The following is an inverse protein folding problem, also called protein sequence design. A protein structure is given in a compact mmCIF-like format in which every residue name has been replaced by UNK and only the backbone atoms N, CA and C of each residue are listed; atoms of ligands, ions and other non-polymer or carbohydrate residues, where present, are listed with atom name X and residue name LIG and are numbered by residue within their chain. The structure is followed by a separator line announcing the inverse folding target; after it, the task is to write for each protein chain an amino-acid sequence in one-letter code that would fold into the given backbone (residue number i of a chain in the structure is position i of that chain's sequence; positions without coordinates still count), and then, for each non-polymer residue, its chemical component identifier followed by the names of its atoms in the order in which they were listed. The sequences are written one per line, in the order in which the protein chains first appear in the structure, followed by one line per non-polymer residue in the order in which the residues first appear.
data_IF_562927549195
#
_entry.id   IF_562927549195
#
_cell.length_a   1.000
_cell.length_b   1.000
_cell.length_c   1.000
_cell.angle_alpha   90.00
_cell.angle_beta   90.00
_cell.angle_gamma   90.00
#
_symmetry.space_group_name_H-M   'P 1'
#
loop_
_entity.id
_entity.type
_entity.pdbx_description
1 polymer ?
#
# COMPACT_ATOMS: atom_id res chain seq x y z
N UNK A 1 36.67 -11.03 -65.54
CA UNK A 1 37.57 -11.90 -64.48
C UNK A 1 36.99 -12.28 -63.13
N UNK A 2 36.44 -13.47 -62.50
CA UNK A 2 36.59 -13.70 -61.49
C UNK A 2 36.60 -13.00 -59.91
N UNK A 3 35.52 -13.14 -59.25
CA UNK A 3 34.77 -14.46 -59.05
C UNK A 3 33.55 -14.13 -57.77
N UNK A 4 32.84 -14.99 -57.83
CA UNK A 4 31.54 -15.11 -56.88
C UNK A 4 31.92 -15.31 -55.43
N UNK A 5 31.44 -14.84 -54.45
CA UNK A 5 31.27 -15.80 -53.13
C UNK A 5 29.81 -15.65 -52.36
N UNK A 6 29.08 -16.18 -52.82
CA UNK A 6 27.34 -16.70 -52.11
C UNK A 6 26.75 -17.05 -50.51
N UNK A 7 26.53 -16.64 -50.28
CA UNK A 7 26.54 -17.26 -48.57
C UNK A 7 24.75 -17.25 -47.85
N UNK A 8 24.56 -18.51 -48.16
CA UNK A 8 22.91 -18.87 -47.59
C UNK A 8 22.54 -18.16 -46.37
N UNK A 9 21.09 -18.46 -46.37
CA UNK A 9 20.46 -18.24 -44.69
C UNK A 9 20.52 -19.14 -43.88
N UNK A 10 20.86 -19.38 -42.52
CA UNK A 10 20.41 -20.70 -41.81
C UNK A 10 19.19 -20.01 -41.25
N UNK A 11 18.70 -21.42 -41.42
CA UNK A 11 17.44 -21.05 -40.59
C UNK A 11 17.43 -22.56 -40.19
N UNK A 12 17.25 -21.81 -38.66
CA UNK A 12 16.93 -22.89 -37.16
C UNK A 12 15.78 -23.14 -37.11
N UNK A 13 15.40 -24.09 -37.30
CA UNK A 13 14.17 -24.93 -37.22
C UNK A 13 14.68 -25.98 -35.65
N UNK A 14 13.70 -25.08 -34.64
CA UNK A 14 13.40 -25.47 -33.90
C UNK A 14 12.25 -26.17 -33.22
N UNK A 15 12.25 -27.79 -33.05
CA UNK A 15 11.36 -28.53 -32.43
C UNK A 15 10.04 -27.66 -31.76
N UNK A 16 8.73 -28.20 -31.81
CA UNK A 16 7.83 -28.15 -31.22
C UNK A 16 8.63 -28.62 -29.88
N UNK A 17 7.93 -28.29 -28.52
CA UNK A 17 7.10 -29.23 -27.79
C UNK A 17 5.72 -28.77 -27.14
N UNK A 18 4.34 -28.94 -27.88
CA UNK A 18 3.56 -28.87 -27.25
C UNK A 18 3.07 -29.47 -25.64
N UNK A 19 2.37 -29.00 -25.34
CA UNK A 19 1.45 -29.38 -24.03
C UNK A 19 2.43 -29.37 -22.40
N UNK A 20 2.26 -29.11 -21.22
CA UNK A 20 1.26 -29.31 -20.53
C UNK A 20 0.17 -27.85 -19.85
N UNK A 21 -1.25 -27.91 -19.59
CA UNK A 21 -1.91 -27.39 -19.00
C UNK A 21 -1.60 -28.05 -17.55
N UNK A 22 -1.45 -27.00 -16.56
CA UNK A 22 -1.92 -27.25 -15.37
C UNK A 22 -2.11 -25.48 -14.60
N UNK A 23 -3.29 -24.80 -15.10
CA UNK A 23 -3.45 -23.25 -14.49
C UNK A 23 -4.32 -23.64 -13.09
N UNK A 24 -3.28 -24.48 -12.04
CA UNK A 24 -3.97 -24.46 -10.42
C UNK A 24 -4.53 -23.40 -10.45
N UNK A 25 -5.85 -22.95 -10.61
CA UNK A 25 -6.75 -21.61 -9.47
C UNK A 25 -5.74 -22.40 -7.81
N UNK A 26 -5.17 -21.65 -7.77
CA UNK A 26 -4.76 -21.62 -6.06
C UNK A 26 -5.35 -20.90 -5.79
N UNK A 27 -6.90 -20.97 -5.57
CA UNK A 27 -7.61 -20.41 -4.14
C UNK A 27 -6.66 -20.62 -2.96
N UNK A 28 -7.13 -19.54 -2.33
CA UNK A 28 -6.28 -18.96 -1.41
C UNK A 28 -5.91 -19.94 0.24
N UNK A 29 -5.35 -21.05 -0.14
CA UNK A 29 -4.63 -21.63 1.21
C UNK A 29 -3.73 -21.14 1.80
N UNK A 30 -3.41 -20.23 1.46
CA UNK A 30 -2.32 -19.01 2.24
C UNK A 30 -3.76 -18.20 2.96
N UNK A 31 -4.47 -17.52 2.77
CA UNK A 31 -5.51 -16.75 3.03
C UNK A 31 -6.64 -17.44 4.24
N UNK A 32 -6.81 -18.91 3.48
CA UNK A 32 -7.25 -19.57 4.86
C UNK A 32 -6.60 -19.98 5.79
N UNK A 33 -5.38 -20.52 5.52
CA UNK A 33 -4.23 -20.43 6.94
C UNK A 33 -4.63 -19.12 8.18
N UNK A 34 -4.16 -17.80 6.90
CA UNK A 34 -4.21 -16.15 7.79
C UNK A 34 -5.37 -16.38 8.36
N UNK A 35 -6.57 -17.01 7.51
CA UNK A 35 -7.90 -16.29 8.29
C UNK A 35 -7.71 -17.16 9.39
N UNK A 36 -7.57 -18.17 9.17
CA UNK A 36 -7.80 -19.56 10.41
C UNK A 36 -6.82 -18.89 11.59
N UNK A 37 -5.75 -18.76 11.00
CA UNK A 37 -4.55 -18.49 12.45
C UNK A 37 -4.84 -16.60 13.11
N UNK A 38 -5.68 -15.56 12.28
CA UNK A 38 -6.02 -14.79 12.70
C UNK A 38 -7.28 -14.82 13.86
N UNK A 39 -7.72 -15.94 13.62
CA UNK A 39 -9.22 -16.18 14.10
C UNK A 39 -8.89 -17.00 15.64
N UNK A 40 -7.66 -18.13 16.08
CA UNK A 40 -7.05 -18.34 16.97
C UNK A 40 -6.29 -16.99 17.44
N UNK A 41 -5.71 -16.70 16.45
CA UNK A 41 -5.35 -15.01 17.43
C UNK A 41 -6.01 -14.16 17.97
N UNK A 42 -7.31 -14.11 17.77
CA UNK A 42 -8.43 -12.59 17.78
C UNK A 42 -8.70 -13.27 19.84
N UNK A 43 -8.50 -12.24 20.14
CA UNK A 43 -9.09 -11.91 21.43
C UNK A 43 -10.96 -12.23 21.34
N UNK A 44 -11.50 -11.66 20.62
CA UNK A 44 -12.71 -12.07 20.22
C UNK A 44 -13.41 -13.56 20.06
N UNK A 45 -12.44 -14.61 19.58
CA UNK A 45 -12.38 -15.88 19.69
C UNK A 45 -12.53 -16.64 20.74
N UNK A 46 -11.52 -16.08 22.07
CA UNK A 46 -11.68 -16.59 22.76
C UNK A 46 -12.70 -16.41 24.10
N UNK A 47 -12.90 -14.95 23.90
CA UNK A 47 -14.02 -14.44 24.14
C UNK A 47 -15.57 -14.70 23.69
N UNK A 48 -15.58 -15.46 22.77
CA UNK A 48 -16.62 -15.95 22.64
C UNK A 48 -16.97 -17.87 22.80
N UNK A 49 -15.77 -18.05 23.06
CA UNK A 49 -15.51 -19.63 23.68
C UNK A 49 -16.34 -19.39 25.35
N UNK A 50 -15.45 -18.52 25.58
CA UNK A 50 -15.40 -18.39 27.53
C UNK A 50 -17.56 -17.73 27.71
N UNK A 51 -17.84 -17.01 26.88
CA UNK A 51 -19.47 -16.47 26.65
C UNK A 51 -20.18 -18.08 26.36
N UNK A 52 -19.31 -19.05 25.13
CA UNK A 52 -20.43 -20.17 25.34
C UNK A 52 -19.97 -21.21 26.25
N UNK A 53 -19.40 -21.25 27.22
CA UNK A 53 -18.53 -21.94 27.89
C UNK A 53 -19.48 -21.28 29.32
N UNK A 54 -19.55 -20.05 29.62
CA UNK A 54 -20.63 -19.80 30.87
C UNK A 54 -22.04 -20.11 30.24
N UNK A 55 -22.33 -20.21 29.28
CA UNK A 55 -24.00 -20.43 29.18
C UNK A 55 -24.09 -21.40 29.53
N UNK A 56 -23.58 -23.02 28.51
CA UNK A 56 -23.40 -23.73 29.28
C UNK A 56 -23.33 -24.73 30.69
N UNK A 57 -22.27 -23.99 31.32
CA UNK A 57 -22.09 -23.62 32.74
C UNK A 57 -23.67 -23.38 33.02
N UNK A 58 -24.33 -22.32 33.46
CA UNK A 58 -25.66 -22.21 33.63
C UNK A 58 -26.63 -22.58 33.42
N UNK A 59 -26.54 -23.66 31.59
CA UNK A 59 -27.80 -24.19 31.43
C UNK A 59 -27.97 -25.88 31.82
N UNK A 60 -26.06 -26.06 32.35
CA UNK A 60 -26.42 -27.38 33.24
C UNK A 60 -26.88 -27.12 34.52
N UNK A 61 -26.53 -25.98 35.12
CA UNK A 61 -27.10 -25.85 36.94
C UNK A 61 -28.79 -25.59 36.59
N UNK A 62 -29.58 -24.76 35.67
CA UNK A 62 -30.65 -24.83 35.26
C UNK A 62 -31.75 -26.50 35.33
N UNK A 63 -30.21 -27.09 34.44
CA UNK A 63 -31.30 -28.13 34.06
C UNK A 63 -31.13 -29.57 35.03
N UNK A 64 -30.11 -29.63 35.96
CA UNK A 64 -30.21 -29.84 37.44
C UNK A 64 -30.78 -29.89 38.48
N UNK A 65 -31.38 -28.64 38.48
CA UNK A 65 -32.17 -28.09 39.64
C UNK A 65 -33.06 -29.24 40.12
N UNK A 66 -33.75 -30.48 39.60
CA UNK A 66 -34.04 -31.46 39.89
C UNK A 66 -33.94 -32.29 40.64
N UNK A 67 -32.34 -32.37 41.04
CA UNK A 67 -31.16 -33.51 41.60
C UNK A 67 -30.48 -33.37 43.01
N UNK A 68 -31.62 -33.50 44.05
CA UNK A 68 -31.36 -33.53 45.51
C UNK A 68 -29.92 -33.70 46.12
N UNK A 69 -29.37 -34.87 45.19
CA UNK A 69 -28.40 -35.52 45.88
C UNK A 69 -26.83 -35.01 45.38
N UNK A 70 -26.79 -33.78 44.74
CA UNK A 70 -25.13 -33.20 43.61
C UNK A 70 -24.76 -31.84 45.54
N UNK A 71 -24.45 -32.56 46.17
CA UNK A 71 -24.28 -31.81 47.14
C UNK A 71 -22.25 -30.50 47.02
N UNK A 72 -21.98 -31.28 45.84
CA UNK A 72 -20.24 -30.35 45.32
C UNK A 72 -21.13 -29.36 44.42
N UNK A 73 -22.04 -29.70 43.06
CA UNK A 73 -22.32 -29.02 41.94
C UNK A 73 -22.29 -27.23 42.32
N UNK A 74 -23.51 -26.65 43.59
CA UNK A 74 -23.06 -25.46 43.86
C UNK A 74 -22.35 -25.09 43.67
N UNK A 75 -20.76 -25.48 44.65
CA UNK A 75 -19.96 -24.65 45.41
C UNK A 75 -18.87 -25.10 43.55
N UNK A 76 -18.72 -25.83 43.11
CA UNK A 76 -18.19 -25.49 42.11
C UNK A 76 -18.93 -24.93 41.04
N UNK A 77 -19.59 -24.59 40.59
CA UNK A 77 -20.94 -23.64 39.91
C UNK A 77 -20.31 -22.02 40.54
N UNK A 78 -20.23 -21.78 41.32
CA UNK A 78 -20.35 -20.85 41.73
C UNK A 78 -18.68 -19.95 42.17
N UNK A 79 -18.24 -20.93 41.98
CA UNK A 79 -16.57 -20.73 41.76
C UNK A 79 -16.09 -20.68 40.34
N UNK A 80 -16.26 -21.57 39.72
CA UNK A 80 -16.07 -21.41 38.07
C UNK A 80 -17.36 -20.16 37.29
N UNK A 81 -18.25 -19.92 37.93
CA UNK A 81 -18.98 -18.87 37.20
C UNK A 81 -18.37 -17.25 37.43
N UNK A 82 -17.69 -16.91 39.10
CA UNK A 82 -17.15 -16.01 38.96
C UNK A 82 -15.72 -15.98 38.87
N UNK A 83 -15.33 -17.03 38.64
CA UNK A 83 -13.77 -16.73 37.46
C UNK A 83 -14.15 -17.07 36.05
N UNK A 84 -15.05 -17.15 35.61
CA UNK A 84 -15.39 -16.80 33.95
C UNK A 84 -16.30 -15.15 34.17
N UNK A 85 -16.78 -14.90 35.14
CA UNK A 85 -17.04 -13.35 35.33
C UNK A 85 -15.79 -12.44 35.22
N UNK A 86 -15.05 -12.90 35.97
CA UNK A 86 -13.89 -12.33 36.20
C UNK A 86 -12.93 -12.25 34.62
N UNK A 87 -12.85 -13.32 33.65
CA UNK A 87 -12.25 -13.41 33.03
C UNK A 87 -12.85 -12.31 31.45
N UNK A 88 -14.01 -12.57 31.44
CA UNK A 88 -15.25 -11.67 30.73
C UNK A 88 -14.52 -10.30 31.23
N UNK A 89 -15.09 -10.15 32.36
CA UNK A 89 -14.51 -8.33 32.35
C UNK A 89 -13.40 -7.68 32.10
N UNK A 90 -12.18 -8.95 32.54
CA UNK A 90 -10.79 -8.61 31.91
C UNK A 90 -10.98 -8.09 30.66
N UNK A 91 -11.78 -9.41 30.00
CA UNK A 91 -11.87 -8.81 28.62
C UNK A 91 -12.36 -8.06 27.54
N UNK A 92 -12.69 -7.30 28.28
CA UNK A 92 -13.97 -6.58 27.94
C UNK A 92 -13.28 -5.20 28.24
N UNK A 93 -12.13 -5.07 29.37
CA UNK A 93 -11.93 -4.35 29.88
C UNK A 93 -10.60 -3.87 29.07
N UNK A 94 -9.63 -4.80 28.60
CA UNK A 94 -8.72 -4.71 27.29
C UNK A 94 -8.82 -4.64 26.00
N UNK A 95 -10.56 -5.07 25.80
CA UNK A 95 -11.06 -4.78 24.54
C UNK A 95 -11.60 -3.09 24.48
N UNK A 96 -11.86 -2.82 25.48
CA UNK A 96 -11.94 -1.18 25.27
C UNK A 96 -10.94 -0.13 25.81
N UNK A 97 -10.02 -0.33 26.49
CA UNK A 97 -8.72 0.27 26.79
C UNK A 97 -8.40 0.36 25.55
N UNK A 98 -7.58 -0.89 25.42
CA UNK A 98 -6.46 -1.48 24.60
C UNK A 98 -6.81 -1.40 22.99
N UNK A 99 -7.53 -2.11 22.69
CA UNK A 99 -7.78 -2.91 20.94
C UNK A 99 -8.99 -1.48 20.60
N UNK A 100 -9.61 -0.95 21.30
CA UNK A 100 -10.61 0.40 20.65
C UNK A 100 -9.89 1.02 20.31
N UNK A 101 -9.45 1.92 21.26
CA UNK A 101 -8.87 3.15 20.96
C UNK A 101 -7.19 3.01 19.87
N UNK A 102 -6.92 1.98 19.88
CA UNK A 102 -5.64 1.72 19.12
C UNK A 102 -6.16 1.55 17.42
N UNK A 103 -7.32 0.90 17.65
CA UNK A 103 -7.54 0.54 16.36
C UNK A 103 -8.62 1.66 15.23
N UNK A 104 -8.97 2.72 16.31
CA UNK A 104 -9.76 3.76 15.84
C UNK A 104 -8.64 4.77 15.23
N UNK A 105 -7.54 4.92 16.07
CA UNK A 105 -6.21 5.42 16.17
C UNK A 105 -5.61 5.39 14.69
N UNK A 106 -5.18 4.04 14.23
CA UNK A 106 -4.65 3.87 13.23
C UNK A 106 -5.57 4.10 11.78
N UNK A 107 -7.02 4.00 12.14
CA UNK A 107 -7.82 4.25 11.17
C UNK A 107 -7.72 5.62 10.51
N UNK A 108 -7.92 6.59 11.94
CA UNK A 108 -7.69 7.94 11.58
C UNK A 108 -6.27 8.09 10.85
N UNK A 109 -5.25 7.62 10.75
CA UNK A 109 -3.77 8.33 10.57
C UNK A 109 -4.31 7.77 9.29
N UNK A 110 -4.65 6.50 9.00
CA UNK A 110 -4.69 5.86 6.95
C UNK A 110 -5.68 7.00 6.26
N UNK A 111 -6.55 6.88 7.04
CA UNK A 111 -7.70 8.52 5.80
C UNK A 111 -6.76 9.86 6.27
N UNK A 112 -6.38 9.95 7.03
CA UNK A 112 -5.28 11.26 6.85
C UNK A 112 -4.47 11.16 6.07
N UNK A 113 -3.57 10.29 5.89
CA UNK A 113 -2.33 10.35 5.45
C UNK A 113 -2.55 9.70 3.69
N UNK A 114 -4.26 9.11 3.56
CA UNK A 114 -3.85 9.10 2.60
C UNK A 114 -4.87 9.78 1.42
N UNK A 115 -5.60 10.89 2.40
CA UNK A 115 -6.33 11.75 1.92
C UNK A 115 -4.97 13.16 1.85
N UNK A 116 -4.01 13.36 2.62
CA UNK A 116 -2.59 14.28 2.87
C UNK A 116 -1.56 13.75 1.47
N UNK A 117 -1.62 12.32 1.10
CA UNK A 117 -0.68 12.07 0.08
C UNK A 117 -1.37 12.13 -1.45
N UNK A 118 -2.60 12.17 -1.30
CA UNK A 118 -3.61 12.41 -2.63
C UNK A 118 -3.54 14.05 -2.79
N UNK A 119 -3.60 14.98 -1.91
CA UNK A 119 -3.42 16.12 -2.00
C UNK A 119 -2.02 16.93 -2.67
N UNK A 120 -1.03 15.90 -1.74
CA UNK A 120 -0.06 16.16 -2.20
C UNK A 120 0.80 15.71 -4.33
N UNK A 121 0.12 14.50 -4.45
CA UNK A 121 0.19 14.44 -5.45
C UNK A 121 -0.70 15.02 -6.76
N UNK A 122 -1.86 15.69 -6.02
CA UNK A 122 -2.29 16.67 -7.43
C UNK A 122 -1.24 18.39 -6.98
N UNK A 123 -1.08 18.66 -6.13
CA UNK A 123 0.24 19.72 -6.43
C UNK A 123 1.12 19.69 -7.18
N UNK A 124 1.68 18.44 -6.91
CA UNK A 124 2.64 17.79 -7.78
C UNK A 124 1.82 17.87 -9.03
N UNK A 125 1.14 16.74 -9.34
CA UNK A 125 0.81 17.24 -10.76
C UNK A 125 0.04 18.40 -11.85
N UNK A 126 -0.03 19.44 -11.02
CA UNK A 126 -0.68 21.04 -10.72
C UNK A 126 0.97 21.45 -11.79
N UNK A 127 2.28 21.47 -10.59
CA UNK A 127 3.82 21.40 -11.28
C UNK A 127 4.09 20.86 -12.55
N UNK A 128 3.92 19.44 -12.58
CA UNK A 128 3.80 18.83 -13.87
C UNK A 128 3.36 19.63 -14.72
N UNK A 129 1.90 19.55 -14.47
CA UNK A 129 1.11 20.31 -16.39
C UNK A 129 2.03 21.52 -16.34
N UNK A 130 1.95 22.58 -15.60
CA UNK A 130 2.73 23.98 -15.62
C UNK A 130 4.03 23.85 -16.42
N UNK A 131 4.62 22.93 -15.84
CA UNK A 131 6.28 22.80 -16.34
C UNK A 131 6.28 22.22 -17.90
N UNK A 132 5.14 20.98 -18.24
CA UNK A 132 4.87 20.75 -19.69
C UNK A 132 4.31 21.43 -20.21
N UNK A 133 3.30 22.36 -20.23
CA UNK A 133 3.34 23.66 -20.90
C UNK A 133 4.16 24.95 -21.32
N UNK A 134 5.15 25.12 -21.07
CA UNK A 134 6.36 25.53 -20.71
C UNK A 134 7.25 25.12 -21.54
N UNK A 135 7.66 23.37 -21.26
CA UNK A 135 8.23 22.73 -22.37
C UNK A 135 7.55 22.62 -23.76
N UNK A 136 6.37 23.47 -23.99
CA UNK A 136 5.80 23.51 -25.32
C UNK A 136 4.44 22.49 -25.89
N UNK A 137 4.09 21.71 -24.50
CA UNK A 137 2.88 20.76 -24.63
C UNK A 137 1.09 21.93 -24.52
N UNK A 138 0.71 21.70 -25.67
CA UNK A 138 -0.38 23.38 -25.71
C UNK A 138 -1.71 22.33 -25.07
N UNK A 139 -2.01 20.96 -25.45
CA UNK A 139 -3.15 20.31 -25.21
C UNK A 139 -3.64 19.35 -23.87
N UNK A 140 -2.96 20.00 -23.26
CA UNK A 140 -3.16 19.95 -21.82
C UNK A 140 -3.05 21.35 -20.77
N UNK A 141 -4.41 20.78 -20.01
CA UNK A 141 -4.96 22.22 -18.92
C UNK A 141 -4.78 21.72 -17.30
N UNK A 142 -4.72 22.79 -16.25
CA UNK A 142 -4.78 22.26 -14.99
C UNK A 142 -5.73 22.30 -14.93
N UNK A 143 -7.13 21.87 -15.49
CA UNK A 143 -8.74 21.78 -15.10
C UNK A 143 -8.50 20.41 -14.06
N UNK A 144 -9.51 20.62 -13.40
CA UNK A 144 -9.93 19.76 -12.52
C UNK A 144 -10.14 17.97 -12.93
N UNK A 145 -11.26 18.16 -13.97
CA UNK A 145 -11.50 16.54 -14.87
C UNK A 145 -9.76 16.05 -15.59
N UNK A 146 -8.62 16.88 -15.85
CA UNK A 146 -7.43 16.63 -16.46
C UNK A 146 -6.89 15.92 -14.42
N UNK A 147 -6.53 16.76 -13.94
CA UNK A 147 -6.18 16.32 -12.68
C UNK A 147 -6.55 14.83 -12.28
N UNK A 148 -8.05 14.67 -11.84
CA UNK A 148 -8.71 13.64 -11.73
C UNK A 148 -8.13 12.22 -12.84
N UNK A 149 -8.17 12.81 -13.94
CA UNK A 149 -8.26 11.89 -15.19
C UNK A 149 -6.52 11.29 -14.87
N UNK A 150 -5.42 12.77 -14.58
CA UNK A 150 -4.07 12.26 -14.43
C UNK A 150 -4.11 11.57 -12.77
N UNK A 151 -4.51 11.63 -12.03
CA UNK A 151 -4.46 10.98 -11.02
C UNK A 151 -4.38 8.88 -11.07
N UNK A 152 -5.11 8.79 -12.39
CA UNK A 152 -5.12 7.65 -12.54
C UNK A 152 -3.75 6.96 -12.91
N UNK A 153 -3.36 5.70 -12.94
CA UNK A 153 -2.15 5.23 -13.59
C UNK A 153 -2.05 5.47 -15.33
N UNK A 154 -3.67 4.99 -15.87
CA UNK A 154 -3.73 4.89 -17.10
C UNK A 154 -3.82 5.89 -17.76
N UNK A 155 -4.70 6.84 -16.95
CA UNK A 155 -4.92 8.05 -17.42
C UNK A 155 -2.90 8.85 -17.47
N UNK A 156 -2.89 9.04 -16.39
CA UNK A 156 -1.13 9.59 -16.64
C UNK A 156 -0.27 9.12 -17.66
N UNK A 157 -0.14 7.67 -18.25
CA UNK A 157 0.43 6.94 -19.02
C UNK A 157 -0.34 7.65 -20.17
N UNK A 158 -1.46 7.19 -20.53
CA UNK A 158 -1.92 7.66 -21.96
C UNK A 158 -1.46 9.40 -22.06
N UNK A 159 -1.44 9.81 -21.38
CA UNK A 159 -1.08 11.64 -22.03
C UNK A 159 0.70 11.93 -21.39
N UNK A 160 1.12 11.07 -21.02
CA UNK A 160 2.62 11.33 -20.94
C UNK A 160 3.56 10.18 -21.74
N UNK A 161 3.01 9.09 -22.25
CA UNK A 161 4.33 7.76 -22.57
C UNK A 161 4.31 8.43 -24.13
N UNK A 162 3.51 9.06 -24.90
CA UNK A 162 3.84 9.54 -26.46
C UNK A 162 4.57 10.95 -26.56
N UNK A 163 5.36 10.31 -26.24
CA UNK A 163 6.83 11.48 -27.26
C UNK A 163 7.74 10.73 -27.57
N UNK A 164 8.20 11.29 -29.10
CA UNK A 164 9.78 10.96 -29.66
C UNK A 164 10.73 11.99 -29.71
N UNK A 165 10.07 13.51 -29.76
CA UNK A 165 10.91 14.67 -29.85
C UNK A 165 10.95 15.42 -28.53
N UNK A 166 11.95 15.91 -28.21
CA UNK A 166 11.89 16.70 -26.88
C UNK A 166 10.89 17.67 -26.22
N UNK A 167 9.68 17.86 -27.22
CA UNK A 167 8.86 18.99 -26.62
C UNK A 167 7.60 17.93 -26.57
N UNK A 168 7.74 17.07 -26.51
CA UNK A 168 6.31 16.01 -26.22
C UNK A 168 6.50 14.99 -25.27
N UNK A 169 5.23 15.16 -24.49
CA UNK A 169 4.50 13.96 -23.44
C UNK A 169 5.80 13.99 -22.57
N UNK A 170 6.37 13.24 -21.82
CA UNK A 170 6.83 13.10 -20.48
C UNK A 170 8.55 14.50 -20.50
N UNK A 171 9.17 13.89 -21.70
CA UNK A 171 10.19 14.87 -22.23
C UNK A 171 9.96 16.21 -21.82
N UNK A 172 8.84 17.04 -22.53
CA UNK A 172 8.53 18.20 -22.00
C UNK A 172 8.74 18.81 -20.94
N UNK A 173 8.07 18.10 -19.83
CA UNK A 173 8.31 18.07 -18.47
C UNK A 173 9.73 18.17 -18.12
N UNK A 174 10.55 17.80 -18.89
CA UNK A 174 12.23 17.01 -18.25
C UNK A 174 12.85 18.32 -18.26
N UNK A 175 12.34 18.55 -19.78
CA UNK A 175 13.02 19.68 -20.42
C UNK A 175 12.83 20.69 -19.56
N UNK A 176 11.68 21.19 -19.69
CA UNK A 176 11.47 22.33 -18.65
C UNK A 176 11.87 23.09 -17.31
N UNK A 177 11.94 21.88 -16.16
CA UNK A 177 12.20 21.38 -15.28
C UNK A 177 13.82 21.54 -15.35
N UNK A 178 14.47 21.33 -16.52
CA UNK A 178 16.10 21.58 -16.55
C UNK A 178 16.10 23.00 -16.67
N UNK A 179 15.68 23.62 -17.49
CA UNK A 179 15.76 25.32 -18.11
C UNK A 179 14.82 26.09 -16.73
N UNK A 180 14.19 25.52 -16.28
CA UNK A 180 13.46 26.30 -15.07
C UNK A 180 13.19 25.80 -13.77
N UNK A 181 13.78 26.09 -12.78
CA UNK A 181 14.08 25.52 -11.31
C UNK A 181 12.97 25.86 -10.56
N UNK A 182 11.63 26.60 -10.72
CA UNK A 182 10.58 26.95 -10.13
C UNK A 182 9.54 26.12 -9.57
N UNK A 183 9.20 25.47 -10.99
CA UNK A 183 8.64 24.12 -10.90
C UNK A 183 8.95 23.13 -9.79
N UNK A 184 10.52 22.57 -10.00
CA UNK A 184 10.77 21.59 -9.26
C UNK A 184 11.27 21.84 -7.94
N UNK A 185 11.52 22.93 -7.70
CA UNK A 185 11.60 23.59 -6.10
C UNK A 185 10.05 23.27 -5.36
N UNK A 186 8.96 23.77 -6.10
CA UNK A 186 7.79 23.69 -5.52
C UNK A 186 7.55 22.12 -5.28
N UNK A 187 7.79 20.70 -6.41
CA UNK A 187 7.50 19.36 -6.48
C UNK A 187 8.72 19.03 -5.19
N UNK A 188 9.47 19.62 -5.16
CA UNK A 188 11.04 18.84 -3.95
C UNK A 188 10.18 19.38 -2.35
N UNK A 189 9.58 20.56 -2.67
CA UNK A 189 8.54 21.13 -1.45
C UNK A 189 7.51 20.47 -0.82
N UNK A 190 6.89 19.21 -2.20
CA UNK A 190 5.69 18.94 -1.77
C UNK A 190 6.34 17.65 -1.36
N UNK A 191 7.43 16.76 -1.88
CA UNK A 191 7.93 15.95 -1.26
C UNK A 191 8.82 15.75 -0.20
N UNK A 192 8.91 16.68 0.47
CA UNK A 192 9.07 17.00 1.63
C UNK A 192 8.23 17.28 2.42
N UNK A 193 7.22 17.69 2.29
CA UNK A 193 6.05 17.60 3.34
C UNK A 193 5.63 16.26 3.70
N UNK A 194 5.97 15.09 2.10
CA UNK A 194 5.84 13.98 2.00
C UNK A 194 6.46 13.10 3.21
N UNK A 195 7.67 13.33 2.91
CA UNK A 195 8.49 12.79 3.76
C UNK A 195 8.75 13.25 5.58
N UNK A 196 8.18 14.53 6.02
CA UNK A 196 8.06 14.75 6.81
C UNK A 196 6.33 14.45 7.97
N UNK A 197 5.60 14.06 6.96
CA UNK A 197 4.49 12.89 7.32
C UNK A 197 4.70 11.10 7.32
N UNK A 198 6.14 11.03 6.74
CA UNK A 198 5.99 9.37 6.92
C UNK A 198 6.81 9.39 8.27
N UNK A 199 7.77 10.39 8.26
CA UNK A 199 8.42 10.52 9.95
C UNK A 199 7.55 10.72 11.18
N UNK A 200 6.73 11.84 10.94
CA UNK A 200 5.52 11.67 11.90
C UNK A 200 4.76 10.28 12.15
N UNK A 201 4.41 9.55 11.53
CA UNK A 201 4.06 8.22 11.18
C UNK A 201 4.89 7.18 11.91
N UNK A 202 5.85 7.51 11.46
CA UNK A 202 7.06 6.35 11.77
C UNK A 202 7.33 6.66 13.59
N UNK A 203 7.72 7.83 13.92
CA UNK A 203 8.15 8.54 15.41
C UNK A 203 6.82 8.25 16.25
N UNK A 204 5.60 8.34 16.10
CA UNK A 204 4.24 8.29 16.88
C UNK A 204 3.67 6.58 17.08
N UNK A 205 3.70 6.08 15.95
CA UNK A 205 2.92 5.05 15.63
C UNK A 205 3.64 3.67 15.41
N UNK A 206 3.44 2.83 16.65
CA UNK A 206 3.81 1.41 16.60
C UNK A 206 3.74 0.43 15.29
N UNK A 207 4.37 0.55 14.17
CA UNK A 207 3.82 -0.50 12.74
C UNK A 207 4.87 -1.80 13.24
N UNK A 208 4.07 -2.61 13.14
CA UNK A 208 4.53 -4.30 14.00
C UNK A 208 4.77 -4.68 12.96
N UNK A 209 4.44 -4.35 11.89
CA UNK A 209 5.12 -5.28 10.17
C UNK A 209 6.68 -4.67 10.03
N UNK A 210 7.62 -5.27 9.65
CA UNK A 210 8.82 -4.93 9.64
C UNK A 210 8.80 -4.66 8.02
N UNK A 211 8.31 -5.63 7.34
CA UNK A 211 8.03 -5.42 5.89
C UNK A 211 7.32 -3.30 5.84
N UNK A 212 6.21 -3.24 5.93
CA UNK A 212 5.23 -2.09 6.30
C UNK A 212 6.70 -0.93 6.12
N UNK A 213 7.29 -1.08 7.53
CA UNK A 213 8.14 -0.37 8.36
C UNK A 213 9.27 -0.19 7.48
N UNK A 214 10.23 -1.12 6.78
CA UNK A 214 11.33 -0.98 6.11
C UNK A 214 10.70 -0.08 5.07
N UNK A 215 9.47 -0.54 4.08
CA UNK A 215 8.72 0.22 3.11
C UNK A 215 8.74 1.57 3.03
N UNK A 216 8.19 2.20 4.17
CA UNK A 216 7.88 3.28 4.65
C UNK A 216 9.17 4.06 4.75
N UNK A 217 10.00 3.46 5.45
CA UNK A 217 11.88 3.78 5.82
C UNK A 217 12.46 4.19 4.44
N UNK A 218 12.58 3.20 3.93
CA UNK A 218 12.95 3.32 2.24
C UNK A 218 12.54 4.51 1.30
N UNK A 219 10.99 4.97 1.42
CA UNK A 219 10.15 6.01 0.89
C UNK A 219 10.81 7.04 1.42
N UNK A 220 10.80 7.12 2.49
CA UNK A 220 11.69 8.56 3.43
C UNK A 220 12.63 8.78 2.78
N UNK A 221 14.00 8.05 2.78
CA UNK A 221 15.29 7.83 2.53
C UNK A 221 15.03 8.46 0.83
N UNK A 222 14.83 7.60 0.34
CA UNK A 222 14.79 8.01 -1.13
C UNK A 222 13.83 9.84 -1.24
N UNK A 223 13.25 10.26 -0.71
CA UNK A 223 12.32 11.31 -0.79
C UNK A 223 13.91 12.58 -0.43
N UNK A 224 14.18 12.20 0.91
CA UNK A 224 15.67 13.14 1.69
C UNK A 224 16.86 12.74 0.79
N UNK A 225 17.27 12.11 -0.33
CA UNK A 225 18.01 12.32 -1.49
C UNK A 225 17.95 12.99 -2.24
N UNK A 226 16.49 13.42 -2.78
CA UNK A 226 15.93 14.02 -3.98
C UNK A 226 16.12 15.62 -3.28
N UNK A 227 16.09 15.62 -1.65
CA UNK A 227 16.22 16.98 -1.35
C UNK A 227 18.20 17.60 -1.26
N UNK A 228 18.66 16.74 -1.18
CA UNK A 228 19.92 17.18 -1.32
C UNK A 228 20.28 17.23 -2.69
N UNK A 229 19.14 17.35 -3.71
CA UNK A 229 19.90 17.56 -4.98
C UNK A 229 20.56 18.85 -5.37
N UNK A 230 21.33 19.23 -6.22
CA UNK A 230 21.87 20.88 -6.42
C UNK A 230 20.95 21.34 -8.04
N UNK A 231 19.73 20.04 -8.31
CA UNK A 231 18.94 20.63 -9.33
C UNK A 231 19.60 20.73 -10.34
N UNK A 232 20.81 19.89 -10.87
CA UNK A 232 21.79 19.88 -11.77
C UNK A 232 20.85 18.97 -13.04
N UNK A 233 22.07 18.75 -14.09
CA UNK A 233 20.89 18.41 -15.19
C UNK A 233 21.08 16.63 -14.98
N UNK A 234 22.05 16.12 -13.78
CA UNK A 234 21.89 14.77 -13.82
C UNK A 234 20.98 14.06 -13.06
N UNK A 235 20.52 15.58 -11.40
CA UNK A 235 20.23 15.07 -10.14
C UNK A 235 17.94 15.46 -10.51
N UNK A 236 17.82 16.46 -11.51
CA UNK A 236 16.52 16.14 -12.55
C UNK A 236 16.28 14.56 -13.21
N UNK A 237 17.09 14.07 -13.68
CA UNK A 237 16.82 12.76 -13.97
C UNK A 237 16.43 11.70 -12.79
N UNK A 238 16.50 12.14 -12.03
CA UNK A 238 16.62 10.96 -10.56
C UNK A 238 15.19 11.79 -10.08
N UNK A 239 15.05 12.65 -9.86
CA UNK A 239 13.25 13.77 -9.36
C UNK A 239 12.47 13.45 -10.84
N UNK A 240 12.67 13.20 -11.80
CA UNK A 240 11.87 12.77 -13.05
C UNK A 240 11.53 11.17 -13.23
N UNK A 241 12.53 10.45 -12.82
CA UNK A 241 12.58 8.76 -12.76
C UNK A 241 11.65 8.90 -11.16
N UNK A 242 11.66 9.28 -10.13
CA UNK A 242 10.85 9.21 -9.44
C UNK A 242 9.43 9.36 -9.36
N UNK A 243 9.44 10.44 -9.87
CA UNK A 243 8.20 10.99 -10.28
C UNK A 243 7.49 10.10 -11.34
N UNK A 244 8.23 9.61 -12.06
CA UNK A 244 7.42 8.57 -12.98
C UNK A 244 6.65 7.12 -12.28
N UNK A 245 8.19 6.89 -11.51
CA UNK A 245 7.78 5.81 -10.96
C UNK A 245 6.23 5.90 -9.60
N UNK A 246 6.36 7.05 -9.11
CA UNK A 246 5.03 7.29 -8.38
C UNK A 246 3.85 7.29 -8.62
N UNK A 247 3.53 8.14 -10.25
CA UNK A 247 2.49 7.76 -11.31
C UNK A 247 2.06 7.19 -12.31
N UNK A 248 3.44 6.05 -12.38
CA UNK A 248 2.92 5.14 -13.10
C UNK A 248 2.49 3.63 -12.69
N UNK A 249 3.77 3.70 -11.83
CA UNK A 249 3.77 2.28 -10.77
C UNK A 249 4.88 1.72 -11.29
N UNK A 250 5.35 2.15 -12.17
CA UNK A 250 7.04 1.81 -12.65
C UNK A 250 7.90 0.83 -12.11
N UNK A 251 8.29 -0.03 -12.25
CA UNK A 251 9.50 -0.27 -11.45
C UNK A 251 10.67 -1.05 -12.39
N UNK A 252 11.86 -0.74 -12.31
CA UNK A 252 12.92 -1.37 -13.29
C UNK A 252 13.32 -2.82 -13.15
N UNK A 253 12.68 -3.31 -11.99
CA UNK A 253 12.78 -4.59 -12.19
C UNK A 253 11.37 -5.61 -12.82
N UNK A 254 10.60 -4.97 -12.55
CA UNK A 254 9.37 -5.89 -12.74
C UNK A 254 8.11 -5.19 -13.99
N UNK A 255 8.74 -3.97 -14.04
CA UNK A 255 7.88 -3.15 -15.09
C UNK A 255 6.70 -2.20 -14.51
N UNK A 256 5.61 -2.03 -15.05
CA UNK A 256 4.71 -1.66 -14.64
C UNK A 256 3.79 -2.65 -13.59
N UNK A 257 3.27 -2.08 -12.43
CA UNK A 257 2.44 -2.68 -11.17
C UNK A 257 1.28 -2.71 -11.44
N UNK A 258 0.82 -1.57 -12.28
CA UNK A 258 -0.78 -1.49 -12.30
C UNK A 258 -1.22 -0.98 -11.33
N UNK A 259 -0.91 -0.92 -10.38
CA UNK A 259 -1.23 0.39 -8.59
C UNK A 259 -0.19 1.14 -8.66
N UNK A 260 -0.56 1.50 -7.90
CA UNK A 260 -0.20 2.73 -6.75
C UNK A 260 0.79 2.78 -6.05
N UNK A 261 2.43 2.43 -5.70
CA UNK A 261 3.18 1.62 -4.90
C UNK A 261 3.44 2.72 -3.64
N UNK A 262 3.24 3.67 -3.58
CA UNK A 262 3.16 4.44 -2.19
C UNK A 262 1.55 4.23 -1.69
N UNK A 263 0.34 4.67 -2.80
CA UNK A 263 -0.62 4.34 -2.47
C UNK A 263 -1.15 2.70 -1.24
N UNK A 264 -0.64 1.98 -2.09
CA UNK A 264 -0.64 0.57 -1.45
C UNK A 264 0.21 0.55 -0.32
N UNK A 265 1.24 0.76 0.65
CA UNK A 265 1.54 1.10 1.52
C UNK A 265 0.97 2.08 2.45
N UNK A 266 0.27 2.70 2.20
CA UNK A 266 -1.07 3.51 2.78
C UNK A 266 -1.98 2.92 3.22
N UNK A 267 -2.26 2.08 2.37
CA UNK A 267 -3.47 1.09 2.73
C UNK A 267 -2.95 -0.25 3.45
N UNK A 268 -1.85 -0.98 3.80
CA UNK A 268 -1.12 -1.23 4.65
C UNK A 268 -1.42 -1.26 6.10
N UNK A 269 -1.02 0.01 6.51
CA UNK A 269 -1.26 0.78 7.69
C UNK A 269 -2.63 0.25 8.56
#
# INVERSE_FOLDING_TARGET
MTATKNTKPEKGKRSGIASYKVKFKELPMKKLTTLVTNLFSSILFWLIIIVIIYALLTWCDISKYNNPNDEWWPKFHDQASNFLIGFIISCFFYFLVVYLPDRRRRNIIKLNFTKMYENIKRDILHQIIFASQKGGIKNIHADFTTIETLMTIEGFKKVFSGGREANEGWYAFVNSIKTNQSESKKIISNLNFLSNQINFILAHYVILDKQLFSSLKNLELNIFQLNSLDLDCDDIKILSRFLWQMFTGWNFANGYSGYDPIKRIIEEI
#
